data_IF_208537421233
#
_entry.id   IF_208537421233
#
_cell.length_a   1.000
_cell.length_b   1.000
_cell.length_c   1.000
_cell.angle_alpha   90.00
_cell.angle_beta   90.00
_cell.angle_gamma   90.00
#
_symmetry.space_group_name_H-M   'P 1'
#
loop_
_entity.id
_entity.type
_entity.pdbx_description
1 polymer ?
#
# COMPACT_ATOMS: atom_id res chain seq x y z
N UNK A 1 -6.16 -8.66 -12.59
CA UNK A 1 -6.93 -7.01 -12.70
C UNK A 1 -5.34 -6.66 -12.21
N UNK A 2 -4.47 -5.21 -12.61
CA UNK A 2 -3.31 -4.89 -11.84
C UNK A 2 -3.20 -4.15 -10.59
N UNK A 3 -2.65 -3.98 -10.05
CA UNK A 3 -2.60 -3.29 -8.39
C UNK A 3 -2.89 -1.83 -8.76
N UNK A 4 -2.07 -1.02 -10.12
CA UNK A 4 -2.96 0.34 -10.10
C UNK A 4 -4.64 0.09 -10.47
N UNK A 5 -5.33 -0.65 -10.93
CA UNK A 5 -6.52 -0.78 -10.73
C UNK A 5 -7.45 -0.90 -9.49
N UNK A 6 -6.54 -1.47 -8.83
CA UNK A 6 -6.98 -2.13 -7.09
C UNK A 6 -7.06 -1.05 -6.59
N UNK A 7 -6.04 -0.06 -6.99
CA UNK A 7 -5.78 1.07 -5.66
C UNK A 7 -6.96 1.90 -6.22
N UNK A 8 -7.09 2.35 -7.72
CA UNK A 8 -7.72 2.96 -7.96
C UNK A 8 -9.30 2.75 -7.68
N UNK A 9 -9.67 1.37 -7.62
CA UNK A 9 -10.83 0.73 -6.95
C UNK A 9 -11.35 1.20 -5.80
N UNK A 10 -10.12 1.25 -4.71
CA UNK A 10 -10.28 1.25 -3.36
C UNK A 10 -10.12 2.88 -2.98
N UNK A 11 -10.22 3.63 -4.09
CA UNK A 11 -9.92 5.37 -3.87
C UNK A 11 -11.09 5.59 -4.59
N UNK A 12 -11.40 5.36 -4.90
CA UNK A 12 -13.12 5.70 -5.88
C UNK A 12 -12.47 6.34 -7.07
N UNK A 13 -11.57 6.40 -7.54
CA UNK A 13 -11.33 7.22 -9.02
C UNK A 13 -11.33 6.43 -10.19
N UNK A 14 -12.06 7.76 -10.78
CA UNK A 14 -12.28 7.25 -12.06
C UNK A 14 -11.10 7.84 -13.43
N UNK A 15 -10.55 9.07 -12.75
CA UNK A 15 -9.20 9.60 -14.01
C UNK A 15 -8.13 8.65 -14.13
N UNK A 16 -7.37 9.17 -15.02
CA UNK A 16 -5.80 8.70 -15.10
C UNK A 16 -5.07 9.91 -14.95
N UNK A 17 -5.47 10.97 -14.20
CA UNK A 17 -4.44 12.22 -14.09
C UNK A 17 -3.21 11.77 -12.97
N UNK A 18 -3.35 11.17 -12.10
CA UNK A 18 -2.70 10.50 -10.77
C UNK A 18 -2.35 9.40 -11.36
N UNK A 19 -2.05 8.59 -12.79
CA UNK A 19 -1.64 7.10 -12.37
C UNK A 19 -0.28 6.99 -12.51
N UNK A 20 0.53 7.87 -13.34
CA UNK A 20 2.10 7.96 -12.84
C UNK A 20 2.39 8.30 -11.07
N UNK A 21 2.07 9.08 -10.75
CA UNK A 21 2.29 9.24 -9.39
C UNK A 21 1.39 8.25 -8.28
N UNK A 22 0.70 7.12 -8.96
CA UNK A 22 0.38 6.30 -8.15
C UNK A 22 0.86 5.09 -8.27
N UNK A 23 1.39 4.65 -9.49
CA UNK A 23 2.29 3.75 -9.89
C UNK A 23 3.68 4.21 -9.07
N UNK A 24 4.00 5.04 -8.96
CA UNK A 24 5.26 5.16 -8.12
C UNK A 24 4.67 4.90 -6.35
N UNK A 25 4.09 5.10 -6.03
CA UNK A 25 3.74 4.94 -4.91
C UNK A 25 3.45 3.39 -4.53
N UNK A 26 2.82 2.52 -5.45
CA UNK A 26 2.62 1.40 -5.66
C UNK A 26 4.06 0.59 -5.33
N UNK A 27 5.12 1.23 -6.27
CA UNK A 27 6.62 0.73 -6.08
C UNK A 27 7.20 1.00 -4.58
N UNK A 28 6.67 1.92 -3.96
CA UNK A 28 7.81 2.67 -2.83
C UNK A 28 6.92 1.34 -1.43
N UNK A 29 5.68 0.97 -1.83
CA UNK A 29 4.62 0.16 -0.84
C UNK A 29 5.09 -1.08 -0.96
N UNK A 30 5.91 -1.71 -2.72
CA UNK A 30 6.21 -2.91 -2.05
C UNK A 30 7.51 -3.40 -2.02
N UNK A 31 8.09 -1.74 -2.05
CA UNK A 31 9.83 -2.12 -1.08
C UNK A 31 9.50 -2.21 0.13
N UNK A 32 8.67 -0.91 0.61
CA UNK A 32 8.43 -1.33 2.32
C UNK A 32 7.94 -2.81 2.85
N UNK A 33 7.31 -3.41 1.76
CA UNK A 33 6.85 -4.50 2.38
C UNK A 33 8.02 -5.61 2.09
N UNK A 34 8.35 -5.19 1.04
CA UNK A 34 9.63 -6.57 0.73
C UNK A 34 10.31 -6.38 1.91
N UNK A 35 11.19 -5.00 2.61
CA UNK A 35 11.87 -4.71 3.33
C UNK A 35 11.01 -5.33 4.91
N UNK A 36 9.94 -4.89 5.10
CA UNK A 36 9.08 -5.18 6.36
C UNK A 36 9.11 -6.65 6.43
N UNK A 37 9.27 -7.44 5.30
CA UNK A 37 9.18 -9.10 5.60
C UNK A 37 10.38 -10.15 4.96
N UNK A 38 11.32 -9.17 5.47
CA UNK A 38 12.94 -9.70 4.87
C UNK A 38 12.92 -9.90 4.10
N UNK A 39 12.57 -9.61 2.64
CA UNK A 39 12.86 -10.55 1.26
C UNK A 39 13.45 -9.24 0.35
N UNK A 40 14.44 -10.12 -0.17
CA UNK A 40 15.44 -9.14 -1.20
C UNK A 40 14.08 -8.25 -2.12
N UNK A 41 15.11 -7.04 -2.28
CA UNK A 41 14.48 -5.73 -3.04
C UNK A 41 14.33 -6.33 -4.33
N UNK A 42 13.07 -5.93 -4.76
CA UNK A 42 12.53 -7.02 -6.06
C UNK A 42 11.90 -8.56 -6.29
N UNK A 43 12.37 -8.73 -5.05
CA UNK A 43 11.33 -10.00 -5.03
C UNK A 43 9.69 -10.16 -5.40
N UNK A 44 8.76 -9.26 -5.20
CA UNK A 44 7.91 -9.44 -6.18
C UNK A 44 7.67 -9.12 -7.67
N UNK A 45 8.97 -8.98 -8.26
CA UNK A 45 9.19 -9.26 -9.38
C UNK A 45 8.88 -10.16 -9.94
N UNK A 46 9.49 -11.02 -9.45
CA UNK A 46 9.61 -11.99 -9.79
C UNK A 46 8.70 -13.14 -9.03
N UNK A 47 7.74 -12.53 -8.27
CA UNK A 47 7.31 -13.84 -7.35
C UNK A 47 5.72 -13.64 -7.21
N UNK A 48 4.86 -14.26 -7.26
CA UNK A 48 3.23 -13.99 -6.39
C UNK A 48 3.15 -13.76 -5.14
N UNK A 49 2.76 -12.27 -4.86
CA UNK A 49 2.41 -12.23 -3.50
C UNK A 49 1.38 -12.67 -3.00
N UNK A 50 0.91 -13.20 -1.71
CA UNK A 50 -0.11 -13.62 -0.93
C UNK A 50 -1.10 -12.20 -1.00
N UNK A 51 -2.48 -12.94 -1.15
CA UNK A 51 -3.72 -11.96 -1.06
C UNK A 51 -3.29 -11.12 0.07
N UNK A 52 -2.91 -11.12 1.31
CA UNK A 52 -2.61 -10.91 2.33
C UNK A 52 -1.67 -9.42 2.08
N UNK A 53 -0.25 -9.88 1.50
CA UNK A 53 0.55 -8.65 1.25
C UNK A 53 -0.21 -7.95 0.17
N UNK A 54 -0.98 -8.52 -0.92
CA UNK A 54 -1.36 -7.37 -2.21
C UNK A 54 -2.33 -6.32 -1.11
N UNK A 55 -3.37 -7.03 -0.44
CA UNK A 55 -4.46 -6.20 0.32
C UNK A 55 -3.59 -4.92 1.59
N UNK A 56 -2.58 -5.53 1.93
CA UNK A 56 -1.33 -4.52 3.35
C UNK A 56 -1.22 -3.74 1.73
N UNK A 57 -0.33 -3.67 0.46
CA UNK A 57 -0.15 -2.88 -0.39
C UNK A 57 -0.73 -2.20 -0.63
N UNK A 58 -2.17 -2.53 -1.24
CA UNK A 58 -2.81 -1.31 -1.97
C UNK A 58 -3.57 -0.52 -0.50
N UNK A 59 -3.89 -0.83 0.67
CA UNK A 59 -3.96 -0.10 1.44
C UNK A 59 -3.14 1.03 1.98
N UNK A 60 -1.91 0.69 1.90
CA UNK A 60 -0.43 1.33 2.03
C UNK A 60 -0.49 2.71 1.04
N UNK A 61 -0.45 1.88 0.16
CA UNK A 61 -0.63 3.09 -1.38
C UNK A 61 -1.57 3.64 -1.26
N UNK A 62 -2.97 3.56 -0.96
CA UNK A 62 -3.92 4.14 -0.80
C UNK A 62 -3.84 5.34 0.28
N UNK A 63 -2.83 4.78 1.51
CA UNK A 63 -2.65 5.94 2.14
C UNK A 63 -1.79 7.19 2.32
N UNK A 64 -0.46 6.74 1.33
CA UNK A 64 0.02 7.40 0.81
C UNK A 64 -0.73 8.37 -0.27
N UNK A 65 -1.68 7.89 -1.14
CA UNK A 65 -1.79 8.70 -2.46
C UNK A 65 -2.73 9.89 -1.49
N UNK A 66 -3.67 9.70 -0.45
CA UNK A 66 -4.86 10.25 0.33
C UNK A 66 -3.44 11.34 1.63
N UNK A 67 -2.51 11.40 1.71
CA UNK A 67 -1.59 12.02 2.86
C UNK A 67 -0.82 12.88 2.15
N UNK A 68 -0.56 13.02 0.92
CA UNK A 68 0.92 12.93 -0.23
C UNK A 68 0.71 14.80 -0.20
N UNK A 69 -0.84 15.59 -0.20
CA UNK A 69 -0.44 17.29 -0.53
C UNK A 69 -0.79 17.80 0.79
N UNK A 70 -1.25 17.45 1.44
CA UNK A 70 -1.36 17.92 3.00
C UNK A 70 -2.92 18.26 3.04
N UNK A 71 -3.91 18.34 1.62
CA UNK A 71 -5.21 18.68 1.83
C UNK A 71 -6.32 17.69 2.67
N UNK A 72 -5.43 16.51 2.75
CA UNK A 72 -5.70 15.44 2.97
C UNK A 72 -5.21 14.96 4.42
N UNK A 73 -3.92 15.74 4.74
CA UNK A 73 -3.27 15.63 5.83
C UNK A 73 -3.30 16.23 7.19
N UNK A 74 -4.28 17.40 6.91
CA UNK A 74 -5.03 17.63 8.04
C UNK A 74 -6.06 16.51 8.65
N UNK A 75 -6.65 15.75 7.72
CA UNK A 75 -7.38 14.55 8.74
C UNK A 75 -6.54 14.31 9.33
N UNK A 76 -5.47 13.32 8.73
CA UNK A 76 -4.68 12.43 9.07
C UNK A 76 -4.05 13.34 10.67
N UNK A 77 -3.55 14.52 10.47
CA UNK A 77 -2.68 14.87 11.23
C UNK A 77 -3.66 15.49 13.02
N UNK A 78 -4.79 15.70 12.60
CA UNK A 78 -6.03 15.45 13.31
C UNK A 78 -6.19 14.02 14.40
N UNK A 79 -6.21 13.14 13.12
CA UNK A 79 -6.74 12.13 13.92
C UNK A 79 -5.90 10.69 13.53
N UNK A 80 -5.27 11.23 15.01
CA UNK A 80 -3.39 10.15 14.98
C UNK A 80 -3.96 8.97 14.86
N UNK A 81 -5.33 8.47 15.66
CA UNK A 81 -5.45 6.97 16.13
C UNK A 81 -6.01 6.81 14.26
N UNK A 82 -6.48 6.99 13.49
CA UNK A 82 -6.83 6.95 12.21
C UNK A 82 -5.68 6.16 11.36
N UNK A 83 -5.02 6.67 11.47
CA UNK A 83 -3.50 7.02 10.77
C UNK A 83 -2.47 5.67 11.42
N UNK A 84 -2.61 5.26 12.77
CA UNK A 84 -2.31 4.38 13.53
C UNK A 84 -2.86 3.08 13.29
N UNK A 85 -4.26 3.05 12.96
CA UNK A 85 -5.11 1.94 12.63
C UNK A 85 -4.45 0.96 11.37
N UNK A 86 -4.39 2.26 10.60
CA UNK A 86 -4.08 1.96 8.96
C UNK A 86 -2.80 1.16 8.75
N UNK A 87 -2.18 1.60 9.77
CA UNK A 87 -0.45 1.23 9.94
C UNK A 87 -0.45 -0.31 10.53
N UNK A 88 -1.25 -0.14 11.71
CA UNK A 88 -1.76 -1.60 12.45
C UNK A 88 -2.08 -2.40 11.30
N UNK A 89 -2.62 -2.52 10.55
CA UNK A 89 -3.70 -3.31 9.94
C UNK A 89 -2.82 -3.49 8.85
N UNK A 90 -2.05 -2.55 8.03
CA UNK A 90 -0.91 -2.79 7.21
C UNK A 90 0.17 -3.84 7.53
N UNK A 91 0.65 -3.78 9.00
CA UNK A 91 1.61 -4.75 9.04
C UNK A 91 1.20 -6.02 9.97
N UNK A 92 -0.17 -6.14 10.25
CA UNK A 92 -0.95 -7.35 10.39
C UNK A 92 -0.74 -8.13 9.17
N UNK A 93 -1.44 -7.74 7.82
CA UNK A 93 -1.40 -8.11 6.78
C UNK A 93 -0.34 -8.69 6.05
N UNK A 94 0.49 -7.63 6.30
CA UNK A 94 2.24 -8.01 5.83
C UNK A 94 2.48 -9.35 6.57
N UNK A 95 2.45 -9.33 7.70
CA UNK A 95 2.93 -10.45 8.76
C UNK A 95 2.30 -11.59 8.02
N UNK A 96 1.09 -11.82 8.03
CA UNK A 96 0.00 -12.64 7.39
C UNK A 96 0.99 -13.07 6.06
N UNK A 97 0.96 -12.34 5.13
CA UNK A 97 1.70 -12.42 3.96
C UNK A 97 3.18 -13.42 3.98
N UNK A 98 3.41 -12.55 4.88
CA UNK A 98 5.45 -13.71 4.94
C UNK A 98 5.01 -14.82 5.58
N UNK A 99 4.26 -15.17 6.25
CA UNK A 99 3.80 -16.61 7.01
C UNK A 99 3.49 -17.57 5.63
N UNK A 100 2.46 -16.66 4.78
CA UNK A 100 2.14 -17.83 3.50
C UNK A 100 3.24 -17.94 2.83
N UNK A 101 4.21 -17.23 2.18
CA UNK A 101 5.58 -17.53 1.81
C UNK A 101 6.33 -17.78 2.25
N UNK A 102 6.46 -18.58 3.74
CA UNK A 102 7.37 -19.89 3.97
C UNK A 102 6.73 -21.18 3.79
#
# INVERSE_FOLDING_TARGET
>A
MALIDKVKLNLILSHSEDDALIEGLISAAISYSESYQHLEEGYYESNTMSPATEQGIIMLTSHFYESRDGSTGGFFNDNVKASEQVWNVVHLLLRMGKEWQV
#
